data_IF_703438458042
#
_entry.id   IF_703438458042
#
_cell.length_a   1.000
_cell.length_b   1.000
_cell.length_c   1.000
_cell.angle_alpha   90.00
_cell.angle_beta   90.00
_cell.angle_gamma   90.00
#
_symmetry.space_group_name_H-M   'P 1'
#
loop_
_entity.id
_entity.type
_entity.pdbx_description
1 polymer ?
#
# COMPACT_ATOMS: atom_id res chain seq x y z
N UNK A 1 -2.81 -19.29 17.96
CA UNK A 1 -3.82 -19.54 18.00
C UNK A 1 -4.27 -19.24 19.14
N UNK A 2 -5.51 -18.78 19.45
CA UNK A 2 -6.23 -18.55 20.68
C UNK A 2 -6.45 -20.04 21.43
N UNK A 3 -6.00 -20.17 22.60
CA UNK A 3 -6.17 -21.28 23.65
C UNK A 3 -7.36 -21.42 24.19
N UNK A 4 -8.39 -20.40 24.65
CA UNK A 4 -9.60 -20.75 25.41
C UNK A 4 -10.96 -20.72 24.16
N UNK A 5 -10.66 -20.11 23.17
CA UNK A 5 -11.84 -20.11 21.84
C UNK A 5 -11.99 -19.22 20.75
N UNK A 6 -12.32 -20.12 19.57
CA UNK A 6 -12.23 -19.76 18.59
C UNK A 6 -12.48 -18.02 18.00
N UNK A 7 -11.71 -17.57 17.14
CA UNK A 7 -11.55 -16.25 16.69
C UNK A 7 -13.12 -16.18 15.60
N UNK A 8 -13.55 -16.86 15.29
CA UNK A 8 -14.77 -16.91 15.20
C UNK A 8 -15.98 -16.74 15.72
N UNK A 9 -16.21 -17.39 16.89
CA UNK A 9 -16.99 -17.80 17.99
C UNK A 9 -16.60 -16.40 18.70
N UNK A 10 -15.91 -16.01 19.17
CA UNK A 10 -15.48 -14.25 19.41
C UNK A 10 -16.44 -13.60 18.75
N UNK A 11 -16.06 -13.37 17.48
CA UNK A 11 -16.17 -12.35 16.82
C UNK A 11 -18.21 -12.49 16.41
N UNK A 12 -18.75 -13.73 16.45
CA UNK A 12 -20.21 -14.21 16.69
C UNK A 12 -20.93 -13.46 17.88
N UNK A 13 -20.42 -13.87 18.82
CA UNK A 13 -20.84 -13.16 20.25
C UNK A 13 -20.26 -11.87 20.18
N UNK A 14 -19.34 -11.09 19.54
CA UNK A 14 -19.18 -9.85 19.72
C UNK A 14 -20.05 -9.10 19.44
N UNK A 15 -20.65 -9.83 17.91
CA UNK A 15 -21.58 -9.31 17.38
C UNK A 15 -23.21 -9.43 17.67
N UNK A 16 -23.07 -10.13 19.11
CA UNK A 16 -24.30 -10.42 19.73
C UNK A 16 -24.48 -9.08 20.90
N UNK A 17 -23.68 -8.45 20.81
CA UNK A 17 -23.80 -7.37 22.15
C UNK A 17 -23.91 -6.10 21.47
N UNK A 18 -24.82 -4.99 21.53
CA UNK A 18 -25.23 -4.07 21.13
C UNK A 18 -24.22 -3.13 21.41
N UNK A 19 -23.73 -3.19 22.32
CA UNK A 19 -22.95 -2.29 22.88
C UNK A 19 -21.77 -2.26 21.51
N UNK A 20 -21.33 -3.05 21.16
CA UNK A 20 -20.10 -3.51 20.10
C UNK A 20 -20.84 -3.62 18.49
N UNK A 21 -22.05 -3.69 18.27
CA UNK A 21 -22.59 -3.54 16.95
C UNK A 21 -21.51 -2.74 15.78
N UNK A 22 -21.05 -1.44 16.30
CA UNK A 22 -20.30 -0.76 14.98
C UNK A 22 -18.65 -0.72 15.26
N UNK A 23 -18.46 -1.55 16.73
CA UNK A 23 -16.91 -1.73 16.30
C UNK A 23 -15.94 -2.89 15.02
N UNK A 24 -15.04 -1.63 14.77
CA UNK A 24 -14.39 -2.57 13.20
C UNK A 24 -13.93 -3.58 14.14
N UNK A 25 -13.79 -4.84 13.48
CA UNK A 25 -13.36 -6.19 13.61
C UNK A 25 -12.22 -6.62 12.16
N UNK A 26 -10.82 -6.87 12.75
CA UNK A 26 -10.17 -7.34 10.81
C UNK A 26 -9.83 -8.80 12.13
N UNK A 27 -9.82 -9.59 11.85
CA UNK A 27 -9.73 -10.88 11.63
C UNK A 27 -8.26 -11.09 10.91
N UNK A 28 -7.32 -11.73 11.88
CA UNK A 28 -5.73 -12.02 11.04
C UNK A 28 -5.80 -13.82 11.59
N UNK A 29 -5.32 -14.19 10.42
CA UNK A 29 -4.90 -16.34 10.35
C UNK A 29 -3.74 -16.16 10.07
N UNK A 30 -2.98 -17.31 10.24
CA UNK A 30 -1.94 -17.81 9.49
C UNK A 30 -2.19 -18.45 8.35
N UNK A 31 -3.37 -19.14 8.01
CA UNK A 31 -3.55 -19.42 7.18
C UNK A 31 -4.54 -18.97 6.02
N UNK A 32 -3.42 -18.81 4.63
CA UNK A 32 -3.81 -17.94 3.39
C UNK A 32 -5.09 -18.40 3.16
N UNK A 33 -6.03 -19.73 2.90
CA UNK A 33 -6.99 -20.55 2.55
C UNK A 33 -8.25 -19.26 2.44
N UNK A 34 -8.72 -19.44 1.30
CA UNK A 34 -9.69 -18.41 1.32
C UNK A 34 -10.76 -18.95 2.06
N UNK A 35 -11.38 -20.15 2.75
CA UNK A 35 -12.12 -20.41 3.41
C UNK A 35 -12.13 -20.12 4.94
N UNK A 36 -11.02 -20.00 5.26
CA UNK A 36 -10.95 -18.67 6.66
C UNK A 36 -10.75 -17.46 6.54
N UNK A 37 -10.98 -17.14 5.11
CA UNK A 37 -11.60 -15.52 5.28
C UNK A 37 -13.12 -15.23 4.62
N UNK A 38 -13.80 -16.38 4.41
CA UNK A 38 -15.06 -16.15 4.16
C UNK A 38 -15.78 -16.36 5.52
N UNK A 39 -14.64 -17.35 6.24
CA UNK A 39 -15.30 -17.76 7.29
C UNK A 39 -15.58 -16.60 8.55
N UNK A 40 -14.56 -15.72 8.35
CA UNK A 40 -13.84 -14.52 9.27
C UNK A 40 -15.12 -13.45 9.02
N UNK A 41 -15.83 -13.23 7.57
CA UNK A 41 -16.51 -12.26 6.97
C UNK A 41 -17.99 -12.80 7.68
N UNK A 42 -18.29 -14.00 7.41
CA UNK A 42 -19.60 -14.68 8.15
C UNK A 42 -20.12 -14.55 9.01
N UNK A 43 -19.10 -14.59 10.09
CA UNK A 43 -18.78 -14.86 11.55
C UNK A 43 -18.82 -13.19 12.33
N UNK A 44 -18.82 -11.95 11.33
CA UNK A 44 -19.27 -10.72 11.35
C UNK A 44 -17.43 -9.90 11.15
N UNK A 45 -16.97 -10.18 10.71
CA UNK A 45 -15.86 -9.64 10.96
C UNK A 45 -15.79 -8.34 9.60
N UNK A 46 -15.00 -7.17 9.71
CA UNK A 46 -14.97 -6.38 8.70
C UNK A 46 -14.41 -6.18 7.46
N UNK A 47 -13.04 -7.22 7.78
CA UNK A 47 -12.04 -7.42 6.93
C UNK A 47 -11.34 -8.45 7.47
N UNK A 48 -10.14 -8.80 6.31
CA UNK A 48 -9.63 -9.94 6.87
C UNK A 48 -8.51 -9.53 6.48
N UNK A 49 -6.89 -10.35 7.19
CA UNK A 49 -5.19 -9.81 6.98
C UNK A 49 -4.79 -11.14 6.89
N UNK A 50 -4.07 -11.57 6.43
CA UNK A 50 -3.38 -13.01 6.71
C UNK A 50 -2.22 -12.43 7.21
N UNK A 51 -1.35 -14.09 7.88
CA UNK A 51 -0.11 -13.35 8.81
C UNK A 51 1.07 -14.15 7.77
N UNK A 52 2.24 -13.04 8.11
CA UNK A 52 2.62 -11.92 8.70
C UNK A 52 1.71 -10.96 8.18
N UNK A 53 1.30 -10.38 9.25
CA UNK A 53 0.76 -8.98 9.10
C UNK A 53 1.92 -7.74 8.04
N UNK A 54 1.04 -7.35 7.02
CA UNK A 54 1.36 -5.97 6.04
C UNK A 54 0.97 -4.98 7.14
N UNK A 55 2.22 -4.08 7.28
CA UNK A 55 1.61 -2.92 7.96
C UNK A 55 1.29 -1.59 7.48
N UNK A 56 0.90 -1.91 5.87
CA UNK A 56 0.14 -0.97 5.20
C UNK A 56 -1.16 -1.01 4.70
N UNK A 57 -1.68 -2.47 4.89
CA UNK A 57 -3.06 -2.93 4.55
C UNK A 57 -3.25 -2.75 5.84
N UNK A 58 -2.45 -2.82 6.93
CA UNK A 58 -3.57 -2.73 8.20
C UNK A 58 -3.69 -1.01 8.62
N UNK A 59 -2.74 -0.12 8.40
CA UNK A 59 -3.03 1.53 8.38
C UNK A 59 -4.19 1.82 7.17
N UNK A 60 -3.97 1.28 5.78
CA UNK A 60 -5.58 1.14 5.60
C UNK A 60 -6.68 0.92 5.35
N UNK A 61 -6.65 -0.17 6.64
CA UNK A 61 -7.85 -0.89 7.19
C UNK A 61 -8.56 0.03 8.48
N UNK A 62 -7.08 0.27 9.12
CA UNK A 62 -7.36 1.82 10.27
C UNK A 62 -8.27 3.09 9.67
N UNK A 63 -7.63 3.10 8.54
CA UNK A 63 -7.63 4.68 8.10
C UNK A 63 -8.96 4.83 7.55
N UNK A 64 -9.60 3.79 6.77
CA UNK A 64 -10.91 3.05 6.59
C UNK A 64 -12.01 3.10 7.30
N UNK A 65 -11.75 2.23 8.20
CA UNK A 65 -12.54 1.91 9.55
C UNK A 65 -12.87 3.07 10.59
N UNK A 66 -12.03 3.80 10.79
CA UNK A 66 -11.84 4.50 11.73
C UNK A 66 -11.61 5.86 11.22
N UNK A 67 -12.13 5.96 10.15
CA UNK A 67 -12.02 7.38 9.21
C UNK A 67 -11.01 8.34 9.45
N UNK A 68 -9.78 8.03 9.25
CA UNK A 68 -8.69 8.83 10.15
C UNK A 68 -8.21 9.16 8.59
N UNK A 69 -7.80 10.50 9.07
CA UNK A 69 -6.71 11.09 7.74
C UNK A 69 -5.20 11.08 8.43
N UNK A 70 -4.54 10.60 7.66
CA UNK A 70 -2.88 11.03 8.04
C UNK A 70 -2.52 11.55 7.97
N UNK A 71 -1.52 12.52 9.09
CA UNK A 71 -1.44 13.87 9.45
C UNK A 71 0.60 13.48 9.47
N UNK A 72 1.12 13.30 7.87
CA UNK A 72 2.47 13.48 7.94
C UNK A 72 3.39 14.52 8.17
N UNK A 73 4.33 14.67 9.06
CA UNK A 73 5.22 16.01 9.35
C UNK A 73 5.49 16.66 7.81
N UNK A 74 5.07 17.94 8.15
CA UNK A 74 5.35 19.09 7.28
C UNK A 74 7.04 19.96 6.39
N UNK A 75 8.09 18.68 6.60
CA UNK A 75 9.27 18.90 5.90
C UNK A 75 9.10 18.15 4.70
N UNK A 76 7.94 17.65 3.83
CA UNK A 76 7.62 17.12 2.85
C UNK A 76 5.78 17.89 2.60
N UNK A 77 5.60 18.73 3.12
CA UNK A 77 4.39 19.64 2.13
C UNK A 77 4.58 20.52 1.24
N UNK A 78 5.07 20.40 0.09
CA UNK A 78 4.21 21.20 -0.92
C UNK A 78 3.18 20.45 -1.69
N UNK A 79 2.01 20.45 -1.99
CA UNK A 79 1.10 20.02 -2.42
C UNK A 79 -0.05 18.91 -1.74
N UNK A 80 -0.59 19.32 -0.85
CA UNK A 80 -2.18 18.56 -0.62
C UNK A 80 -3.03 19.88 -0.61
N UNK A 81 -3.06 20.29 -1.92
CA UNK A 81 -4.37 21.08 -1.98
C UNK A 81 -4.81 21.48 -3.67
N UNK A 82 -5.59 20.18 -3.76
CA UNK A 82 -6.34 19.44 -4.62
C UNK A 82 -5.94 18.12 -4.64
N UNK A 83 -6.98 17.00 -4.76
CA UNK A 83 -7.66 16.45 -5.36
C UNK A 83 -8.85 16.09 -4.83
N UNK A 84 -10.16 16.79 -4.35
CA UNK A 84 -11.79 15.91 -4.76
C UNK A 84 -12.50 15.88 -5.76
N UNK A 85 -11.55 15.52 -7.05
CA UNK A 85 -12.68 15.48 -8.46
C UNK A 85 -11.91 14.34 -9.12
N UNK A 86 -13.08 13.37 -9.05
CA UNK A 86 -13.27 12.56 -10.56
C UNK A 86 -11.66 11.95 -11.38
N UNK A 87 -11.71 10.09 -11.85
CA UNK A 87 -11.25 9.38 -11.82
C UNK A 87 -10.76 9.41 -13.77
N UNK A 88 -9.77 10.61 -13.89
CA UNK A 88 -10.05 10.54 -15.70
C UNK A 88 -8.38 11.80 -15.56
N UNK A 89 -7.45 11.65 -15.74
CA UNK A 89 -6.30 12.26 -15.73
C UNK A 89 -5.11 11.17 -16.54
N UNK A 90 -4.78 10.87 -17.21
CA UNK A 90 -3.33 10.77 -17.83
C UNK A 90 -2.83 11.69 -17.51
N UNK A 91 -1.85 11.83 -16.33
CA UNK A 91 -0.59 13.05 -16.74
C UNK A 91 0.83 12.43 -16.82
N UNK A 92 1.01 12.74 -18.06
CA UNK A 92 2.16 12.34 -18.91
C UNK A 92 3.47 12.54 -17.68
N UNK A 93 3.33 10.61 -17.83
CA UNK A 93 4.20 10.26 -16.90
C UNK A 93 5.74 10.24 -18.12
N UNK A 94 6.44 11.12 -17.82
CA UNK A 94 8.22 11.24 -18.35
C UNK A 94 9.00 11.00 -17.36
N UNK A 95 9.58 9.53 -18.39
CA UNK A 95 10.59 8.94 -17.81
C UNK A 95 11.56 9.75 -17.74
N UNK A 96 12.39 9.02 -16.37
CA UNK A 96 14.20 9.85 -16.96
C UNK A 96 14.99 9.39 -18.13
N UNK A 97 15.82 9.21 -18.09
CA UNK A 97 17.06 9.20 -18.91
C UNK A 97 17.00 7.48 -18.96
N UNK A 98 17.17 6.80 -19.51
CA UNK A 98 17.97 5.44 -20.09
C UNK A 98 18.83 4.82 -19.05
N UNK A 99 19.35 5.66 -18.74
CA UNK A 99 21.13 5.27 -17.92
C UNK A 99 20.34 5.30 -16.36
N UNK A 100 19.57 6.17 -16.26
CA UNK A 100 18.99 5.76 -14.75
C UNK A 100 17.43 5.08 -14.69
N UNK A 101 16.95 4.65 -15.66
CA UNK A 101 16.15 3.51 -16.00
C UNK A 101 16.22 1.88 -15.48
N UNK A 102 17.92 2.12 -16.52
CA UNK A 102 18.75 0.98 -16.16
C UNK A 102 19.47 1.01 -14.38
N UNK A 103 19.78 1.60 -14.20
CA UNK A 103 20.19 1.64 -12.35
C UNK A 103 19.25 1.81 -11.49
N UNK A 104 18.07 1.70 -11.61
CA UNK A 104 16.50 1.18 -11.37
C UNK A 104 16.31 0.17 -11.09
N UNK A 105 16.63 -0.27 -12.45
CA UNK A 105 15.86 -1.58 -13.09
C UNK A 105 16.79 -2.30 -12.26
N UNK A 106 18.42 -2.37 -11.80
CA UNK A 106 19.24 -2.85 -11.08
C UNK A 106 18.66 -2.99 -9.50
N UNK A 107 18.64 -1.71 -9.09
CA UNK A 107 18.14 -1.77 -7.40
C UNK A 107 17.03 -1.96 -7.00
N UNK A 108 16.05 -2.54 -8.28
CA UNK A 108 14.90 -2.94 -8.14
C UNK A 108 14.88 -4.70 -8.04
N UNK A 109 15.69 -5.00 -8.98
CA UNK A 109 15.93 -6.63 -8.78
C UNK A 109 16.80 -6.85 -7.60
N UNK A 110 18.20 -6.18 -7.56
CA UNK A 110 18.88 -6.53 -6.21
C UNK A 110 17.69 -6.39 -4.51
N UNK A 111 16.82 -5.84 -4.61
CA UNK A 111 15.42 -5.31 -3.80
C UNK A 111 16.02 -4.46 -2.78
N UNK A 112 17.01 -3.68 -3.54
CA UNK A 112 17.62 -2.02 -2.63
C UNK A 112 16.40 -1.16 -2.29
N UNK A 113 15.33 -1.33 -1.63
CA UNK A 113 14.66 0.12 -1.60
C UNK A 113 15.50 1.33 -0.69
N UNK A 114 16.24 1.36 -0.49
CA UNK A 114 16.58 2.63 0.21
C UNK A 114 17.44 3.39 -1.26
N UNK A 115 18.14 2.38 -1.59
CA UNK A 115 18.77 2.59 -3.23
C UNK A 115 17.30 3.37 -4.31
N UNK A 116 16.38 2.74 -4.18
CA UNK A 116 15.19 2.76 -5.27
C UNK A 116 14.78 4.28 -4.52
N UNK A 117 14.10 4.91 -3.24
CA UNK A 117 14.01 5.94 -2.84
C UNK A 117 15.25 7.51 -3.30
N UNK A 118 16.39 6.86 -2.81
CA UNK A 118 17.22 7.81 -3.04
C UNK A 118 17.39 8.28 -4.77
N UNK A 119 17.67 7.48 -5.60
CA UNK A 119 17.37 7.74 -7.20
C UNK A 119 15.77 8.54 -7.23
N UNK A 120 14.71 7.80 -6.64
CA UNK A 120 13.79 8.79 -7.12
C UNK A 120 13.85 9.90 -6.18
N UNK A 121 14.71 10.08 -5.21
CA UNK A 121 14.77 11.54 -4.96
C UNK A 121 15.38 12.36 -5.87
N UNK A 122 16.76 11.91 -6.37
CA UNK A 122 17.78 12.50 -7.13
C UNK A 122 17.00 12.98 -8.52
N UNK A 123 16.20 12.30 -8.76
CA UNK A 123 14.96 13.08 -10.42
C UNK A 123 14.50 13.66 -10.27
N UNK A 124 13.98 14.17 -8.70
CA UNK A 124 12.54 14.45 -8.50
C UNK A 124 13.82 16.44 -7.88
N UNK A 125 14.44 16.21 -7.24
CA UNK A 125 15.61 17.76 -7.52
C UNK A 125 16.15 18.05 -8.89
N UNK A 126 16.22 17.09 -10.11
CA UNK A 126 16.93 16.99 -11.32
C UNK A 126 15.81 18.07 -11.94
N UNK A 127 14.91 17.87 -11.54
CA UNK A 127 13.47 18.43 -13.37
C UNK A 127 11.85 17.94 -12.12
N UNK A 128 11.45 19.24 -11.79
CA UNK A 128 10.28 19.15 -11.66
C UNK A 128 9.41 18.35 -12.80
N UNK A 129 9.60 17.93 -14.02
CA UNK A 129 9.23 16.89 -14.91
C UNK A 129 8.52 15.56 -14.55
N UNK A 130 9.48 15.62 -13.76
CA UNK A 130 10.10 13.72 -13.25
C UNK A 130 9.71 13.58 -12.13
N UNK A 131 8.29 14.41 -11.59
CA UNK A 131 7.97 14.13 -9.74
C UNK A 131 7.16 13.36 -9.74
N UNK A 132 6.09 13.11 -10.79
CA UNK A 132 5.32 12.16 -11.01
C UNK A 132 5.74 11.04 -10.99
N UNK A 133 6.90 10.57 -11.88
CA UNK A 133 7.40 9.47 -11.95
C UNK A 133 8.55 9.11 -10.88
N UNK A 134 8.86 9.71 -9.65
CA UNK A 134 9.80 9.60 -8.77
C UNK A 134 9.22 9.36 -7.71
N UNK A 135 7.58 10.07 -7.68
CA UNK A 135 6.32 10.04 -6.66
C UNK A 135 5.61 8.30 -6.50
N UNK A 136 5.66 8.14 -8.02
CA UNK A 136 5.22 6.45 -8.59
C UNK A 136 5.77 5.58 -7.74
N UNK A 137 7.54 5.41 -8.25
CA UNK A 137 8.79 4.95 -7.91
C UNK A 137 8.76 4.80 -6.26
N UNK A 138 8.59 5.80 -5.45
CA UNK A 138 9.03 6.23 -4.10
C UNK A 138 7.57 5.41 -3.47
N UNK A 139 6.39 5.18 -3.87
CA UNK A 139 4.99 4.54 -3.49
C UNK A 139 5.08 3.23 -3.76
N UNK A 140 5.54 2.70 -5.12
CA UNK A 140 6.11 0.92 -5.16
C UNK A 140 6.92 0.79 -4.16
N UNK A 141 8.09 0.86 -4.22
CA UNK A 141 9.30 1.11 -3.09
C UNK A 141 8.74 1.31 -1.55
N UNK A 142 8.33 1.94 -1.12
CA UNK A 142 7.97 2.25 0.38
C UNK A 142 6.10 1.04 0.65
N UNK A 143 5.57 0.51 0.05
CA UNK A 143 4.91 -0.44 -0.53
C UNK A 143 5.52 -2.04 -0.44
N UNK A 144 6.75 -1.94 -1.38
CA UNK A 144 7.59 -2.91 -1.27
C UNK A 144 6.76 -3.90 -2.49
N UNK A 145 5.85 -3.22 -3.18
CA UNK A 145 5.52 -3.34 -4.50
C UNK A 145 6.40 -3.76 -5.58
N UNK A 146 7.73 -4.65 -5.01
CA UNK A 146 8.89 -4.77 -5.74
C UNK A 146 8.32 -5.40 -7.66
N UNK A 147 7.40 -6.32 -7.68
CA UNK A 147 6.87 -6.89 -9.06
C UNK A 147 6.11 -5.63 -9.94
N UNK A 148 5.21 -4.78 -9.20
CA UNK A 148 4.95 -3.66 -9.75
C UNK A 148 5.63 -2.83 -10.22
N UNK A 149 6.95 -2.43 -9.76
CA UNK A 149 7.69 -1.95 -9.87
C UNK A 149 8.59 -1.98 -10.89
N UNK A 150 9.08 -3.54 -11.19
CA UNK A 150 9.58 -3.68 -12.13
C UNK A 150 8.88 -3.53 -13.21
N UNK A 151 7.42 -3.62 -13.57
CA UNK A 151 6.38 -4.04 -14.62
C UNK A 151 6.59 -2.58 -15.37
N UNK A 152 5.80 -1.42 -13.93
CA UNK A 152 5.96 0.18 -14.02
C UNK A 152 7.23 0.54 -14.77
N UNK A 153 8.92 0.48 -14.87
CA UNK A 153 9.57 0.66 -15.27
C UNK A 153 9.85 0.11 -16.80
N UNK A 154 9.64 -1.23 -16.66
CA UNK A 154 10.03 -1.74 -17.85
C UNK A 154 9.32 -1.27 -18.79
N UNK A 155 8.11 -0.41 -18.56
CA UNK A 155 6.96 0.05 -19.16
C UNK A 155 7.67 1.30 -20.33
N UNK A 156 8.50 1.63 -19.80
CA UNK A 156 9.30 3.27 -20.42
C UNK A 156 10.54 2.74 -20.71
N UNK A 157 11.08 1.53 -20.29
CA UNK A 157 12.32 1.33 -21.65
C UNK A 157 11.78 0.65 -22.77
N UNK A 158 12.25 1.43 -23.93
CA UNK A 158 12.12 1.01 -25.42
C UNK A 158 12.66 -0.82 -25.46
N UNK A 159 11.95 -1.67 -26.07
CA UNK A 159 12.35 -3.13 -26.12
C UNK A 159 13.41 -2.86 -27.14
N UNK A 160 14.65 -3.54 -26.82
CA UNK A 160 15.75 -3.82 -27.90
C UNK A 160 15.40 -4.76 -28.05
#
# INVERSE_FOLDING_TARGET
MMPVMNGFEFITQLRQVSQFGNTAVIASSASVFETDQYKSIDAGANAFLPKPIDAEMLLELLRKYLLLQWIYDDASKDNIASVNATPDNQEDIIPPNNEVLHKLLELVRDGDIEGIIEIAHQISMFDEKFNNFAQRITHFASNFQIKLLEEFVQQYLPLT
#
